data_IF_893559800065
#
_entry.id   IF_893559800065
#
_cell.length_a   1.000
_cell.length_b   1.000
_cell.length_c   1.000
_cell.angle_alpha   90.00
_cell.angle_beta   90.00
_cell.angle_gamma   90.00
#
_symmetry.space_group_name_H-M   'P 1'
#
loop_
_entity.id
_entity.type
_entity.pdbx_description
1 polymer ?
#
# COMPACT_ATOMS: atom_id res chain seq x y z
N UNK A 1 -65.63 45.08 -80.66
CA UNK A 1 -65.18 43.54 -80.90
C UNK A 1 -63.29 43.91 -80.38
N UNK A 2 -63.22 42.93 -78.99
CA UNK A 2 -63.10 41.83 -78.82
C UNK A 2 -61.82 41.34 -79.68
N UNK A 3 -60.31 41.00 -78.71
CA UNK A 3 -59.84 40.17 -77.97
C UNK A 3 -58.92 41.01 -77.25
N UNK A 4 -58.41 41.21 -75.92
CA UNK A 4 -57.22 41.10 -75.48
C UNK A 4 -56.79 39.32 -75.07
N UNK A 5 -55.30 39.12 -75.60
CA UNK A 5 -55.10 38.10 -75.23
C UNK A 5 -53.93 37.98 -74.14
N UNK A 6 -54.74 36.93 -73.03
CA UNK A 6 -53.78 37.03 -71.60
C UNK A 6 -52.38 36.18 -71.69
N UNK A 7 -51.61 36.48 -71.65
CA UNK A 7 -49.79 35.78 -71.53
C UNK A 7 -49.00 36.40 -70.58
N UNK A 8 -49.33 36.31 -68.71
CA UNK A 8 -48.57 36.43 -67.80
C UNK A 8 -49.24 36.65 -66.81
N UNK A 9 -48.83 34.74 -66.74
CA UNK A 9 -49.10 34.93 -65.23
C UNK A 9 -49.02 33.12 -64.50
N UNK A 10 -47.47 32.69 -64.67
CA UNK A 10 -47.23 31.51 -64.57
C UNK A 10 -45.68 31.78 -63.81
N UNK A 11 -45.35 33.13 -63.16
CA UNK A 11 -43.88 33.18 -63.02
C UNK A 11 -43.98 34.04 -60.74
N UNK A 12 -44.90 33.22 -60.21
CA UNK A 12 -44.94 33.99 -58.59
C UNK A 12 -45.49 33.14 -57.78
N UNK A 13 -45.45 31.67 -57.84
CA UNK A 13 -46.00 30.78 -57.10
C UNK A 13 -44.73 29.60 -56.79
N UNK A 14 -43.66 29.82 -56.91
CA UNK A 14 -42.34 28.63 -56.67
C UNK A 14 -41.42 29.13 -55.82
N UNK A 15 -41.77 30.40 -55.16
CA UNK A 15 -40.66 31.54 -54.26
C UNK A 15 -40.73 31.10 -53.24
N UNK A 16 -41.95 30.92 -52.34
CA UNK A 16 -42.27 30.77 -50.83
C UNK A 16 -41.40 29.54 -50.59
N UNK A 17 -41.46 28.02 -51.14
CA UNK A 17 -41.12 27.17 -50.36
C UNK A 17 -39.93 26.66 -50.48
N UNK A 18 -38.97 27.54 -51.41
CA UNK A 18 -37.45 27.36 -51.46
C UNK A 18 -36.51 28.56 -50.13
N UNK A 19 -37.05 29.33 -50.10
CA UNK A 19 -36.97 30.01 -48.85
C UNK A 19 -36.84 29.56 -47.39
N UNK A 20 -38.47 28.80 -47.44
CA UNK A 20 -38.40 28.28 -46.04
C UNK A 20 -37.81 27.07 -45.60
N UNK A 21 -37.71 26.56 -46.54
CA UNK A 21 -36.70 25.05 -46.61
C UNK A 21 -35.00 25.70 -46.10
N UNK A 22 -34.48 26.27 -46.82
CA UNK A 22 -33.49 26.76 -46.53
C UNK A 22 -33.33 27.36 -45.20
N UNK A 23 -34.49 28.31 -44.06
CA UNK A 23 -34.31 28.76 -42.77
C UNK A 23 -34.49 27.68 -42.16
N UNK A 24 -35.13 26.33 -42.33
CA UNK A 24 -35.49 25.09 -41.59
C UNK A 24 -33.53 24.77 -41.12
N UNK A 25 -33.51 24.24 -42.57
CA UNK A 25 -31.50 23.97 -42.52
C UNK A 25 -30.84 24.84 -41.10
N UNK A 26 -31.05 26.05 -41.06
CA UNK A 26 -29.86 26.67 -40.29
C UNK A 26 -30.49 26.73 -39.11
N UNK A 27 -31.36 26.34 -38.67
CA UNK A 27 -32.16 26.16 -37.29
C UNK A 27 -31.51 24.53 -36.29
N UNK A 28 -29.93 24.34 -36.56
CA UNK A 28 -29.16 23.01 -35.79
C UNK A 28 -30.08 23.41 -34.58
N UNK A 29 -31.00 23.14 -33.35
CA UNK A 29 -31.26 23.62 -32.38
C UNK A 29 -30.09 22.63 -31.39
N UNK A 30 -29.32 23.48 -30.94
CA UNK A 30 -27.86 23.18 -29.90
C UNK A 30 -28.44 22.53 -28.76
N UNK A 31 -28.14 21.33 -28.84
CA UNK A 31 -28.89 20.31 -27.91
C UNK A 31 -27.31 20.63 -26.88
N UNK A 32 -28.13 20.85 -25.42
CA UNK A 32 -27.10 20.36 -24.32
C UNK A 32 -26.28 19.61 -24.20
N UNK A 33 -25.24 19.76 -23.33
CA UNK A 33 -23.74 18.94 -23.32
C UNK A 33 -24.76 17.80 -22.38
N UNK A 34 -24.34 16.49 -22.20
CA UNK A 34 -24.89 15.83 -20.82
C UNK A 34 -23.33 15.24 -20.13
N UNK A 35 -23.48 15.41 -19.04
CA UNK A 35 -22.27 14.92 -18.35
C UNK A 35 -23.08 14.06 -16.87
N UNK A 36 -22.38 12.88 -17.04
CA UNK A 36 -22.35 11.97 -16.21
C UNK A 36 -22.35 12.09 -14.67
N UNK A 37 -23.32 11.56 -13.42
CA UNK A 37 -23.14 12.14 -11.90
C UNK A 37 -23.29 10.65 -11.64
N UNK A 38 -22.26 10.36 -10.78
CA UNK A 38 -22.25 8.59 -10.53
C UNK A 38 -23.16 8.68 -9.16
N UNK A 39 -23.53 9.89 -8.55
CA UNK A 39 -24.25 10.19 -7.46
C UNK A 39 -25.21 11.11 -7.49
N UNK A 40 -26.47 11.06 -7.00
CA UNK A 40 -27.41 12.04 -6.92
C UNK A 40 -26.56 13.40 -6.46
N UNK A 41 -27.28 14.85 -6.65
CA UNK A 41 -26.53 15.78 -6.07
C UNK A 41 -26.29 15.63 -4.04
N UNK A 42 -24.99 16.22 -3.56
CA UNK A 42 -24.64 16.12 -2.44
C UNK A 42 -24.26 14.58 -2.14
N UNK A 43 -24.22 14.00 -2.99
CA UNK A 43 -23.34 12.34 -2.55
C UNK A 43 -22.41 12.43 -2.91
N UNK A 44 -21.52 11.30 -2.75
CA UNK A 44 -20.16 10.53 -3.02
C UNK A 44 -19.96 9.49 -3.43
N UNK A 45 -19.39 9.12 -4.34
CA UNK A 45 -19.18 7.90 -4.28
C UNK A 45 -17.67 6.70 -4.09
N UNK A 46 -18.08 5.87 -3.62
CA UNK A 46 -16.56 4.80 -3.08
C UNK A 46 -16.67 4.10 -4.12
N UNK A 47 -15.59 3.54 -3.88
CA UNK A 47 -14.89 2.26 -4.54
C UNK A 47 -15.95 1.39 -5.03
N UNK A 48 -16.61 0.85 -4.07
CA UNK A 48 -17.41 -0.36 -4.14
C UNK A 48 -18.67 0.05 -4.84
N UNK A 49 -19.20 1.47 -5.59
CA UNK A 49 -20.25 2.11 -6.35
C UNK A 49 -21.44 2.18 -5.19
N UNK A 50 -20.85 2.13 -3.72
CA UNK A 50 -21.90 3.01 -2.81
C UNK A 50 -22.19 4.72 -2.91
N UNK A 51 -23.43 4.91 -2.95
CA UNK A 51 -23.21 6.67 -2.70
C UNK A 51 -23.46 6.41 -1.27
N UNK A 52 -22.54 7.47 -0.41
CA UNK A 52 -22.50 7.89 0.68
C UNK A 52 -22.75 9.68 0.74
N UNK A 53 -23.90 10.35 2.20
CA UNK A 53 -23.51 11.60 1.82
C UNK A 53 -22.47 12.70 1.80
N UNK A 54 -22.29 13.64 1.70
CA UNK A 54 -20.90 14.80 1.53
C UNK A 54 -21.49 15.80 2.39
N UNK A 55 -22.78 15.97 2.34
CA UNK A 55 -23.59 17.04 2.98
C UNK A 55 -22.70 18.99 2.22
N UNK A 56 -22.08 18.34 0.63
CA UNK A 56 -21.69 19.37 0.47
C UNK A 56 -22.80 19.80 -1.73
N UNK A 57 -23.19 20.74 -1.55
CA UNK A 57 -22.93 21.36 -2.72
C UNK A 57 -21.56 21.58 -3.81
N UNK A 58 -21.85 20.50 -4.38
CA UNK A 58 -20.43 20.16 -5.60
C UNK A 58 -20.59 20.61 -6.85
N UNK A 59 -19.83 20.85 -7.71
CA UNK A 59 -19.47 21.03 -9.30
C UNK A 59 -18.49 20.95 -9.58
N UNK A 60 -17.94 20.18 -10.52
CA UNK A 60 -16.47 19.87 -11.11
C UNK A 60 -15.99 21.88 -11.74
N UNK A 61 -15.24 21.56 -11.89
CA UNK A 61 -14.77 23.11 -12.60
C UNK A 61 -14.84 23.20 -14.25
N UNK A 62 -15.47 23.56 -14.76
CA UNK A 62 -16.49 23.60 -16.07
C UNK A 62 -15.79 25.05 -17.08
N UNK A 63 -15.29 24.26 -18.20
CA UNK A 63 -14.32 25.15 -19.18
C UNK A 63 -15.54 24.71 -20.45
N UNK A 64 -15.17 26.69 -21.46
CA UNK A 64 -15.49 26.48 -22.26
C UNK A 64 -14.46 26.79 -23.44
N UNK A 65 -14.31 25.75 -24.37
CA UNK A 65 -13.71 25.71 -25.46
C UNK A 65 -13.74 26.84 -26.50
N UNK A 66 -14.68 27.12 -26.54
CA UNK A 66 -14.91 28.56 -27.46
C UNK A 66 -14.31 29.72 -27.37
N UNK A 67 -14.26 29.87 -26.12
CA UNK A 67 -14.21 31.27 -25.32
C UNK A 67 -12.76 31.23 -24.73
N UNK A 68 -12.43 29.91 -24.03
CA UNK A 68 -10.56 29.70 -24.02
C UNK A 68 -11.45 30.26 -21.89
N UNK A 69 -12.71 29.95 -21.42
CA UNK A 69 -12.62 30.71 -20.24
C UNK A 69 -13.16 29.37 -19.04
N UNK A 70 -12.91 29.84 -18.02
CA UNK A 70 -13.64 29.16 -17.04
C UNK A 70 -14.82 29.05 -16.72
N UNK A 71 -15.73 28.37 -16.05
CA UNK A 71 -16.74 29.16 -15.79
C UNK A 71 -17.13 29.41 -14.23
N UNK A 72 -17.43 30.24 -13.53
CA UNK A 72 -17.57 30.89 -12.44
C UNK A 72 -18.16 29.23 -11.35
N UNK A 73 -17.05 29.41 -10.30
CA UNK A 73 -16.89 28.13 -9.47
C UNK A 73 -18.95 27.90 -8.94
N UNK A 74 -19.41 27.16 -8.85
CA UNK A 74 -20.78 26.76 -8.60
C UNK A 74 -22.13 27.62 -9.29
N UNK A 75 -21.74 27.99 -10.28
CA UNK A 75 -22.70 28.10 -11.43
C UNK A 75 -22.85 27.36 -12.89
N UNK A 76 -24.23 26.53 -12.76
CA UNK A 76 -24.50 25.44 -14.06
C UNK A 76 -24.33 26.39 -15.54
N UNK A 77 -24.04 26.21 -16.18
CA UNK A 77 -24.71 26.71 -17.51
C UNK A 77 -26.15 25.84 -18.05
N UNK A 78 -26.81 26.83 -18.92
CA UNK A 78 -27.81 25.87 -19.58
C UNK A 78 -27.61 25.14 -20.36
N UNK A 79 -26.27 25.03 -21.45
CA UNK A 79 -26.69 24.01 -22.29
C UNK A 79 -25.48 23.16 -21.90
N UNK A 80 -25.38 22.82 -20.75
CA UNK A 80 -24.98 21.64 -19.52
C UNK A 80 -25.88 21.02 -18.79
N UNK A 81 -26.25 19.67 -18.97
CA UNK A 81 -27.62 18.92 -18.02
C UNK A 81 -26.34 17.72 -17.17
N UNK A 82 -26.54 17.68 -16.08
CA UNK A 82 -25.96 16.97 -15.10
C UNK A 82 -26.92 15.15 -15.49
N UNK A 83 -27.03 14.23 -15.31
CA UNK A 83 -27.45 13.10 -15.55
C UNK A 83 -27.15 11.96 -14.68
N UNK A 84 -28.09 11.24 -13.56
CA UNK A 84 -27.33 10.49 -12.57
C UNK A 84 -27.41 9.01 -12.93
N UNK A 85 -25.99 8.80 -13.53
CA UNK A 85 -25.99 7.05 -14.31
C UNK A 85 -24.52 6.88 -14.73
N UNK A 86 -24.28 5.47 -13.94
CA UNK A 86 -22.85 4.95 -14.20
C UNK A 86 -22.71 4.55 -15.12
N UNK A 87 -21.37 4.63 -16.35
CA UNK A 87 -20.93 4.86 -17.38
C UNK A 87 -20.95 3.08 -17.77
N UNK A 88 -21.82 2.83 -18.70
CA UNK A 88 -22.00 1.24 -19.30
C UNK A 88 -21.13 0.63 -20.10
N UNK A 89 -20.02 0.10 -19.67
CA UNK A 89 -18.76 -0.77 -20.21
C UNK A 89 -18.15 -1.62 -19.70
N UNK A 90 -17.83 -3.03 -20.23
CA UNK A 90 -17.10 -4.47 -19.49
C UNK A 90 -16.71 -3.50 -18.66
N UNK A 91 -15.69 -3.13 -18.72
CA UNK A 91 -14.38 -2.94 -17.76
C UNK A 91 -14.48 -1.26 -16.68
N UNK A 92 -14.68 -0.99 -15.45
CA UNK A 92 -15.23 0.22 -14.85
C UNK A 92 -13.83 0.82 -14.01
N UNK A 93 -13.06 1.86 -14.11
CA UNK A 93 -11.97 2.15 -13.32
C UNK A 93 -12.47 3.25 -11.84
N UNK A 94 -12.27 3.21 -10.62
CA UNK A 94 -12.60 3.82 -10.07
C UNK A 94 -11.35 5.03 -9.99
N UNK A 95 -11.29 6.11 -10.11
CA UNK A 95 -10.13 7.34 -9.00
C UNK A 95 -10.67 8.10 -8.00
N UNK A 96 -10.55 8.11 -6.98
CA UNK A 96 -10.70 8.44 -5.95
C UNK A 96 -10.02 10.29 -5.76
N UNK A 97 -10.87 11.16 -5.31
CA UNK A 97 -10.65 12.19 -5.45
C UNK A 97 -9.88 12.99 -5.59
N UNK A 98 -9.80 14.05 -7.01
CA UNK A 98 -8.45 14.44 -7.46
C UNK A 98 -8.72 15.89 -7.33
N UNK A 99 -7.72 16.88 -7.56
CA UNK A 99 -8.41 18.11 -7.68
C UNK A 99 -8.36 18.53 -9.14
N UNK A 100 -7.86 17.92 -10.07
CA UNK A 100 -7.23 18.45 -11.38
C UNK A 100 -8.50 17.93 -12.35
N UNK A 101 -10.15 17.88 -12.41
CA UNK A 101 -11.37 17.37 -12.66
C UNK A 101 -11.42 18.14 -13.96
N UNK A 102 -11.31 18.84 -14.89
CA UNK A 102 -12.34 19.84 -15.56
C UNK A 102 -12.93 19.28 -16.47
N UNK A 103 -14.38 20.04 -16.68
CA UNK A 103 -15.70 19.23 -17.53
C UNK A 103 -15.68 20.46 -18.53
N UNK A 104 -15.68 20.09 -20.07
CA UNK A 104 -15.98 20.85 -21.24
C UNK A 104 -17.24 21.00 -21.18
N UNK A 105 -18.13 22.53 -21.64
CA UNK A 105 -19.50 22.62 -21.22
C UNK A 105 -19.71 22.09 -22.77
N UNK A 106 -19.31 21.90 -23.82
CA UNK A 106 -19.88 22.53 -25.02
C UNK A 106 -19.92 20.60 -25.96
N UNK A 107 -19.24 19.80 -25.27
CA UNK A 107 -19.90 18.16 -25.27
C UNK A 107 -19.83 17.73 -24.42
N UNK A 108 -19.45 18.17 -23.32
CA UNK A 108 -19.31 17.38 -22.11
C UNK A 108 -18.04 16.56 -21.81
N UNK A 109 -17.13 16.45 -22.44
CA UNK A 109 -15.95 15.59 -22.09
C UNK A 109 -15.00 16.11 -20.87
N UNK A 110 -14.97 15.30 -20.32
CA UNK A 110 -13.76 15.41 -19.05
C UNK A 110 -12.34 15.26 -19.48
N UNK A 111 -11.64 16.20 -18.68
CA UNK A 111 -10.13 16.21 -18.87
C UNK A 111 -9.88 15.95 -17.68
N UNK A 112 -8.55 15.35 -17.42
CA UNK A 112 -8.15 14.35 -16.38
C UNK A 112 -6.97 13.88 -16.85
N UNK A 113 -5.69 14.59 -16.09
CA UNK A 113 -4.51 14.05 -16.60
C UNK A 113 -3.45 13.95 -17.46
N UNK A 114 -4.02 15.10 -18.72
CA UNK A 114 -4.05 15.33 -19.77
C UNK A 114 -4.54 14.13 -20.97
N UNK A 115 -5.76 13.19 -20.53
CA UNK A 115 -6.51 12.69 -21.13
C UNK A 115 -7.93 12.94 -21.18
N UNK A 116 -8.55 12.68 -22.20
CA UNK A 116 -10.14 13.10 -22.49
C UNK A 116 -10.80 11.94 -22.94
N UNK A 117 -11.70 12.25 -21.96
CA UNK A 117 -13.03 11.12 -22.02
C UNK A 117 -14.24 11.72 -22.62
N UNK A 118 -14.67 10.56 -23.32
CA UNK A 118 -16.65 11.27 -23.45
C UNK A 118 -17.22 10.97 -22.40
N UNK A 119 -18.73 12.30 -22.55
CA UNK A 119 -19.41 11.80 -21.49
C UNK A 119 -20.42 10.77 -20.86
N UNK A 120 -20.01 9.39 -21.90
CA UNK A 120 -20.67 8.22 -22.03
C UNK A 120 -19.62 7.14 -21.60
N UNK A 121 -18.28 7.91 -21.16
CA UNK A 121 -17.07 6.69 -20.68
C UNK A 121 -17.03 7.06 -19.11
N UNK A 122 -17.60 8.21 -18.36
CA UNK A 122 -17.43 8.58 -17.14
C UNK A 122 -18.40 8.90 -16.77
N UNK A 123 -18.53 8.61 -14.95
CA UNK A 123 -19.34 9.69 -14.40
C UNK A 123 -18.38 9.80 -13.43
N UNK A 124 -19.13 11.15 -12.37
CA UNK A 124 -18.32 12.31 -11.66
C UNK A 124 -18.86 11.99 -10.29
N UNK A 125 -18.06 12.49 -9.14
CA UNK A 125 -18.74 12.84 -7.54
C UNK A 125 -17.67 13.46 -6.94
N UNK A 126 -17.91 14.01 -5.91
CA UNK A 126 -17.06 14.95 -4.91
C UNK A 126 -16.06 13.86 -4.73
N UNK A 127 -16.57 12.94 -3.95
CA UNK A 127 -15.24 11.76 -3.30
C UNK A 127 -14.30 11.02 -4.50
N UNK A 128 -14.91 11.24 -5.20
CA UNK A 128 -14.48 10.12 -6.70
C UNK A 128 -14.76 10.08 -7.93
N UNK A 129 -14.39 9.59 -9.02
CA UNK A 129 -14.78 8.90 -10.42
C UNK A 129 -14.98 7.74 -10.60
N UNK A 130 -16.05 7.38 -11.55
CA UNK A 130 -15.45 6.00 -12.30
C UNK A 130 -15.45 6.57 -13.71
N UNK A 131 -14.23 5.91 -14.39
CA UNK A 131 -13.93 6.23 -16.20
C UNK A 131 -14.15 4.39 -16.43
N UNK A 132 -14.64 4.44 -17.95
CA UNK A 132 -14.40 3.59 -18.70
C UNK A 132 -13.38 3.63 -19.78
N UNK A 133 -12.40 2.48 -19.88
CA UNK A 133 -11.63 2.83 -20.32
C UNK A 133 -11.20 1.18 -21.38
N UNK A 134 -10.65 1.41 -22.59
CA UNK A 134 -10.56 0.49 -23.75
C UNK A 134 -9.60 0.19 -23.20
N UNK A 135 -9.37 -1.04 -23.77
CA UNK A 135 -8.11 -2.30 -23.72
C UNK A 135 -6.75 -1.37 -24.24
N UNK A 136 -6.87 -0.53 -25.32
CA UNK A 136 -5.99 0.06 -26.08
C UNK A 136 -5.52 1.66 -25.11
N UNK A 137 -6.51 1.61 -24.64
CA UNK A 137 -6.63 3.48 -23.80
C UNK A 137 -5.50 4.00 -23.27
N UNK A 138 -4.35 4.49 -23.27
CA UNK A 138 -3.23 5.26 -22.80
C UNK A 138 -3.42 5.15 -20.95
N UNK A 139 -4.35 5.56 -20.75
CA UNK A 139 -5.08 5.29 -19.30
C UNK A 139 -4.97 4.26 -18.88
N UNK A 140 -4.83 3.19 -19.61
CA UNK A 140 -4.95 1.51 -18.57
C UNK A 140 -3.79 1.34 -18.79
N UNK A 141 -2.62 1.63 -19.45
CA UNK A 141 -1.26 1.11 -19.74
C UNK A 141 -0.44 2.22 -18.43
N UNK A 142 -0.86 3.10 -18.62
CA UNK A 142 -0.47 4.23 -17.46
C UNK A 142 -1.06 3.53 -15.85
N UNK A 143 -2.07 3.28 -15.66
CA UNK A 143 -2.97 2.45 -14.76
C UNK A 143 -2.32 1.16 -14.63
N UNK A 144 -2.30 0.06 -15.04
CA UNK A 144 -1.57 -0.87 -15.36
C UNK A 144 -0.50 -1.13 -15.48
N UNK A 145 0.23 0.00 -15.34
CA UNK A 145 1.79 0.11 -14.76
C UNK A 145 2.27 0.14 -13.73
N UNK A 146 2.64 -1.54 -13.04
CA UNK A 146 2.91 -2.35 -11.97
C UNK A 146 3.72 -1.13 -10.93
N UNK A 147 2.67 -0.54 -10.24
CA UNK A 147 3.90 0.61 -9.28
C UNK A 147 3.91 -0.34 -7.88
N UNK A 148 5.73 -0.10 -7.81
CA UNK A 148 5.85 -0.89 -6.55
C UNK A 148 6.95 -0.19 -5.79
N UNK A 149 6.69 -0.35 -4.82
CA UNK A 149 7.59 0.72 -3.70
C UNK A 149 9.02 -0.25 -3.46
N UNK A 150 9.70 0.56 -3.66
CA UNK A 150 11.11 0.10 -3.38
C UNK A 150 11.59 0.61 -1.96
N UNK A 151 12.42 -0.01 -1.15
CA UNK A 151 12.32 1.17 0.27
C UNK A 151 13.58 2.16 0.13
N UNK A 152 14.89 1.86 -0.80
CA UNK A 152 15.96 2.32 -0.92
C UNK A 152 15.36 2.56 -2.52
N UNK A 153 16.82 3.42 -3.35
CA UNK A 153 16.69 3.43 -4.46
C UNK A 153 17.22 2.63 -5.64
N UNK A 154 16.94 2.36 -6.85
CA UNK A 154 17.17 1.54 -7.59
C UNK A 154 18.64 0.62 -6.86
N UNK A 155 19.72 1.14 -7.39
CA UNK A 155 21.19 1.18 -7.34
C UNK A 155 21.70 0.85 -5.32
N UNK A 156 20.76 0.67 -4.67
CA UNK A 156 20.79 0.42 -3.48
C UNK A 156 19.96 -0.62 -2.61
N UNK A 157 20.65 -1.07 -1.26
CA UNK A 157 20.02 -2.36 -0.76
C UNK A 157 20.17 -1.57 0.66
N UNK A 158 18.86 -2.18 1.42
CA UNK A 158 18.87 -1.81 2.85
C UNK A 158 19.82 -2.85 3.71
N UNK A 159 20.85 -2.42 4.67
CA UNK A 159 21.41 -2.57 5.44
C UNK A 159 20.98 -2.93 6.88
N UNK A 160 20.37 -4.19 7.54
CA UNK A 160 20.07 -4.34 8.99
C UNK A 160 21.32 -3.54 9.75
N UNK A 161 22.28 -3.67 9.62
CA UNK A 161 23.92 -3.50 10.48
C UNK A 161 23.39 -2.30 10.66
N UNK A 162 23.44 -0.87 9.73
CA UNK A 162 23.34 0.07 9.67
C UNK A 162 21.78 1.30 9.47
N UNK A 163 21.23 0.21 9.58
CA UNK A 163 19.92 1.07 9.55
C UNK A 163 19.49 2.02 8.58
N UNK A 164 19.79 1.77 7.57
CA UNK A 164 20.24 2.73 5.97
C UNK A 164 20.30 1.67 4.85
N UNK A 165 19.97 3.04 3.76
CA UNK A 165 20.39 2.31 2.71
C UNK A 165 21.89 2.02 1.62
N UNK A 166 22.50 1.13 1.66
CA UNK A 166 23.91 1.27 1.02
C UNK A 166 23.99 1.08 -0.25
N UNK A 167 24.73 1.23 -0.89
CA UNK A 167 24.74 1.46 -2.41
C UNK A 167 25.57 0.06 -2.74
N UNK A 168 24.89 -0.22 -3.68
CA UNK A 168 25.16 -2.48 -4.05
C UNK A 168 25.60 -2.21 -5.11
N UNK A 169 26.96 -2.68 -5.89
CA UNK A 169 27.52 -2.74 -7.12
C UNK A 169 26.85 -3.83 -8.01
N UNK A 170 25.74 -4.47 -7.70
CA UNK A 170 25.35 -5.64 -9.01
C UNK A 170 24.16 -5.66 -8.85
N UNK A 171 23.92 -4.68 -10.12
CA UNK A 171 22.67 -4.44 -10.46
C UNK A 171 21.68 -5.33 -10.60
N UNK A 172 22.25 -6.95 -11.10
CA UNK A 172 21.55 -8.04 -11.41
C UNK A 172 21.05 -8.54 -10.79
N UNK A 173 21.44 -8.88 -9.29
CA UNK A 173 20.97 -9.28 -8.13
C UNK A 173 20.00 -7.85 -7.91
N UNK A 174 19.90 -6.85 -7.88
CA UNK A 174 18.75 -5.82 -7.63
C UNK A 174 16.93 -6.07 -8.22
N UNK A 175 17.47 -6.48 -9.45
CA UNK A 175 16.20 -7.06 -10.69
C UNK A 175 14.63 -8.03 -10.24
N UNK A 176 14.69 -7.71 -8.78
CA UNK A 176 13.46 -8.63 -8.69
C UNK A 176 11.86 -8.17 -9.83
N UNK A 177 12.15 -6.88 -10.34
CA UNK A 177 11.18 -6.79 -10.95
C UNK A 177 11.10 -6.84 -12.02
N UNK A 178 10.30 -7.22 -13.03
CA UNK A 178 10.23 -6.67 -14.58
C UNK A 178 10.12 -5.48 -15.35
N UNK A 179 11.04 -4.81 -16.35
CA UNK A 179 11.10 -4.05 -16.88
C UNK A 179 10.21 -3.23 -16.87
N UNK A 180 8.91 -3.70 -17.04
CA UNK A 180 7.77 -2.70 -17.31
C UNK A 180 6.92 -2.26 -15.87
N UNK A 181 7.70 -2.25 -14.93
CA UNK A 181 7.37 -1.95 -13.68
C UNK A 181 8.32 -0.32 -13.40
N UNK A 182 6.95 0.43 -12.37
CA UNK A 182 7.52 1.61 -12.00
C UNK A 182 7.79 1.73 -10.78
N UNK A 183 8.85 1.74 -10.72
CA UNK A 183 9.45 1.90 -9.27
C UNK A 183 9.55 3.25 -8.55
N UNK A 184 8.85 3.20 -7.58
CA UNK A 184 8.45 3.98 -6.37
C UNK A 184 9.24 4.13 -4.79
N UNK A 185 10.20 5.34 -4.72
CA UNK A 185 10.97 4.74 -3.74
C UNK A 185 10.88 5.26 -2.64
N UNK A 186 10.67 5.36 -1.04
CA UNK A 186 10.61 5.76 -0.10
C UNK A 186 10.04 4.59 0.98
N UNK A 187 10.56 4.60 2.27
CA UNK A 187 9.72 4.12 3.35
C UNK A 187 8.57 4.55 3.64
N UNK A 188 8.08 3.03 4.02
CA UNK A 188 6.30 3.59 4.54
C UNK A 188 6.13 4.81 5.32
N UNK A 189 5.18 5.77 5.22
CA UNK A 189 4.80 6.78 6.20
C UNK A 189 4.04 6.39 7.21
N UNK A 190 4.67 6.03 8.25
CA UNK A 190 3.99 5.33 9.66
C UNK A 190 4.16 6.29 10.62
N UNK A 191 2.64 6.39 11.54
CA UNK A 191 2.47 7.53 11.96
C UNK A 191 3.21 7.51 13.56
N UNK A 192 3.89 6.29 13.96
CA UNK A 192 4.77 5.85 14.85
C UNK A 192 6.68 6.18 14.24
N UNK A 193 6.56 6.29 13.08
CA UNK A 193 7.78 6.10 12.54
C UNK A 193 8.92 4.97 12.31
N UNK A 194 7.62 3.95 13.29
CA UNK A 194 8.90 3.05 13.48
C UNK A 194 8.13 1.51 11.91
N UNK A 195 9.14 1.46 11.44
CA UNK A 195 8.86 -0.15 10.31
C UNK A 195 9.54 -1.28 11.21
N UNK A 196 8.86 -2.35 10.47
CA UNK A 196 9.60 -3.52 10.59
C UNK A 196 9.31 -4.06 9.71
N UNK A 197 10.35 -5.60 9.33
CA UNK A 197 10.94 -6.38 7.81
C UNK A 197 9.50 -7.19 8.75
N UNK A 198 8.51 -7.57 8.28
CA UNK A 198 7.42 -8.17 8.41
C UNK A 198 7.70 -9.49 7.88
N UNK A 199 8.30 -10.28 6.55
CA UNK A 199 8.57 -11.31 6.07
C UNK A 199 9.28 -11.03 4.50
N UNK A 200 8.95 -12.91 3.78
CA UNK A 200 9.90 -12.08 2.64
C UNK A 200 8.36 -12.52 1.51
N UNK A 201 9.13 -11.63 0.80
CA UNK A 201 8.18 -11.73 -0.61
C UNK A 201 8.10 -13.38 -1.67
N UNK A 202 7.18 -13.86 -2.19
CA UNK A 202 6.16 -14.94 -2.18
C UNK A 202 6.85 -15.99 -1.19
N UNK A 203 7.10 -15.56 0.13
CA UNK A 203 6.91 -16.56 0.91
C UNK A 203 5.71 -16.16 1.88
N UNK A 204 5.85 -15.37 2.67
CA UNK A 204 4.85 -14.71 3.71
C UNK A 204 3.89 -13.91 2.67
N UNK A 205 4.45 -13.22 1.82
CA UNK A 205 3.42 -12.26 0.86
C UNK A 205 3.73 -12.49 -0.43
N UNK A 206 2.65 -12.08 -1.50
CA UNK A 206 2.41 -12.17 -2.76
C UNK A 206 2.22 -10.83 -3.46
N UNK A 207 2.65 -10.25 -4.28
CA UNK A 207 2.67 -9.07 -5.21
C UNK A 207 1.46 -9.31 -6.02
N UNK A 208 0.66 -8.78 -6.28
CA UNK A 208 -0.47 -8.65 -7.45
C UNK A 208 -0.22 -7.81 -8.89
N UNK A 209 -0.18 -7.97 -9.72
CA UNK A 209 -0.70 -7.62 -11.17
C UNK A 209 -0.50 -6.23 -11.04
N UNK A 210 -1.60 -5.89 -10.14
CA UNK A 210 -1.83 -4.19 -9.81
C UNK A 210 -0.97 -3.66 -8.57
N UNK A 211 0.29 -3.93 -8.34
CA UNK A 211 1.08 -3.35 -7.29
C UNK A 211 0.65 -3.48 -5.98
N UNK A 212 -0.37 -4.24 -5.43
CA UNK A 212 -1.16 -4.09 -4.45
C UNK A 212 -0.15 -5.87 -3.69
N UNK A 213 0.30 -5.73 -2.55
CA UNK A 213 0.62 -6.49 -1.36
C UNK A 213 -0.08 -7.75 -0.70
N UNK A 214 -0.48 -8.66 -0.90
CA UNK A 214 -1.21 -9.58 -0.13
C UNK A 214 -0.78 -10.35 0.45
N UNK A 215 -1.33 -10.68 2.02
CA UNK A 215 -0.77 -11.60 2.92
C UNK A 215 -0.89 -12.96 2.39
N UNK A 216 -0.66 -14.12 2.92
CA UNK A 216 -0.88 -15.58 3.04
C UNK A 216 -2.43 -15.28 3.64
N UNK A 217 -2.58 -14.61 4.07
CA UNK A 217 -3.78 -14.50 4.89
C UNK A 217 -5.32 -13.75 4.05
N UNK A 218 -4.82 -13.73 2.95
CA UNK A 218 -5.50 -12.95 1.99
C UNK A 218 -5.92 -11.32 2.23
N UNK A 219 -5.44 -11.05 2.87
CA UNK A 219 -5.12 -9.54 3.25
C UNK A 219 -4.55 -8.58 2.96
N UNK A 220 -5.10 -7.45 2.18
CA UNK A 220 -4.46 -6.51 1.31
C UNK A 220 -3.57 -5.53 2.40
N UNK A 221 -2.09 -5.25 2.09
CA UNK A 221 -1.37 -4.45 2.96
C UNK A 221 -1.25 -3.11 2.33
N UNK A 222 -1.72 -1.81 3.09
CA UNK A 222 -1.42 -0.76 2.49
C UNK A 222 -0.07 -0.27 3.27
N UNK A 223 0.58 0.58 3.01
CA UNK A 223 1.75 1.42 3.24
C UNK A 223 2.88 0.60 3.04
N UNK A 224 3.34 -0.16 2.84
CA UNK A 224 5.10 -1.20 2.22
C UNK A 224 5.97 -0.82 1.38
N UNK A 225 7.11 -1.05 1.91
CA UNK A 225 8.08 -1.19 0.84
C UNK A 225 8.72 -2.45 0.74
N UNK A 226 9.53 -2.79 -0.36
CA UNK A 226 9.87 -4.37 -0.65
C UNK A 226 11.26 -3.65 -1.08
N UNK A 227 12.74 -4.51 -0.16
CA UNK A 227 13.55 -4.39 -0.45
C UNK A 227 14.55 -5.60 -0.45
N UNK A 228 15.68 -5.74 -1.11
CA UNK A 228 16.45 -6.78 -0.49
C UNK A 228 17.97 -6.52 0.58
N UNK A 229 18.10 -7.23 1.51
CA UNK A 229 18.69 -7.05 2.80
C UNK A 229 20.21 -7.14 2.43
N UNK A 230 20.95 -6.19 2.26
CA UNK A 230 22.59 -6.19 2.21
C UNK A 230 23.33 -7.30 2.49
N UNK A 231 23.26 -7.67 4.10
CA UNK A 231 23.35 -9.11 4.45
C UNK A 231 23.35 -10.45 4.37
N UNK A 232 21.58 -10.19 3.07
CA UNK A 232 21.64 -11.42 2.61
C UNK A 232 21.26 -11.24 0.93
N UNK A 233 22.29 -11.07 0.12
CA UNK A 233 21.79 -10.22 -0.98
C UNK A 233 21.35 -11.58 -1.60
N UNK A 234 21.55 -12.76 -2.02
CA UNK A 234 20.77 -14.33 -2.54
C UNK A 234 19.56 -14.76 -2.05
N UNK A 235 18.95 -13.78 -0.80
CA UNK A 235 17.63 -14.38 -0.15
C UNK A 235 16.56 -13.37 -0.87
N UNK A 236 15.26 -13.67 -0.77
CA UNK A 236 14.32 -13.04 -1.62
C UNK A 236 13.90 -11.48 -0.99
N UNK A 237 13.37 -10.85 -1.47
CA UNK A 237 13.31 -10.03 -1.16
C UNK A 237 12.22 -9.62 -0.20
N UNK A 238 12.71 -8.69 0.86
CA UNK A 238 11.70 -8.57 2.12
C UNK A 238 11.15 -7.50 1.94
N UNK A 239 9.98 -7.73 3.20
CA UNK A 239 8.49 -6.22 3.12
C UNK A 239 8.95 -5.45 4.33
N UNK A 240 8.99 -4.60 4.15
CA UNK A 240 8.99 -3.39 5.19
C UNK A 240 7.47 -2.94 5.53
N UNK A 241 7.20 -2.42 6.20
CA UNK A 241 5.51 -2.35 7.18
C UNK A 241 5.50 -1.87 8.30
N UNK A 242 4.83 -0.72 8.05
CA UNK A 242 4.47 0.31 9.52
C UNK A 242 4.49 -0.93 10.90
N UNK A 243 5.11 -0.93 11.95
CA UNK A 243 4.96 -1.52 13.08
C UNK A 243 3.30 -1.46 13.54
N UNK A 244 2.16 -2.65 13.88
CA UNK A 244 1.33 -2.84 14.30
C UNK A 244 1.44 -1.88 15.48
N UNK A 245 0.35 -1.15 15.80
CA UNK A 245 -0.05 -0.22 17.05
C UNK A 245 0.21 -1.24 18.58
N UNK A 246 1.02 -1.42 19.31
CA UNK A 246 1.38 -2.11 20.40
C UNK A 246 0.36 -2.65 21.12
N UNK A 247 -0.79 -3.30 20.31
CA UNK A 247 -1.88 -4.47 21.09
C UNK A 247 -0.66 -5.94 20.77
N UNK A 248 -0.46 -5.98 22.24
CA UNK A 248 0.10 -6.68 22.92
C UNK A 248 -0.07 -8.67 22.15
N UNK A 249 0.76 -8.80 21.50
CA UNK A 249 0.26 -10.09 21.48
C UNK A 249 0.37 -11.09 22.54
N UNK A 250 -1.14 -11.41 23.50
CA UNK A 250 -0.62 -11.40 24.72
C UNK A 250 -0.57 -12.93 25.00
N UNK A 251 0.05 -13.67 24.14
CA UNK A 251 0.29 -14.87 24.13
C UNK A 251 1.51 -15.29 24.17
N UNK A 252 2.64 -14.69 23.76
CA UNK A 252 4.49 -14.54 23.87
C UNK A 252 4.86 -13.98 24.75
N UNK A 253 3.88 -13.01 25.38
CA UNK A 253 4.87 -12.39 26.51
C UNK A 253 4.87 -13.13 28.01
N UNK A 254 4.12 -14.43 28.51
CA UNK A 254 3.92 -14.70 29.82
C UNK A 254 4.79 -15.93 29.93
N UNK A 255 5.11 -16.23 28.63
CA UNK A 255 6.07 -17.18 28.34
C UNK A 255 7.70 -16.44 28.61
N UNK A 256 7.67 -15.25 27.85
CA UNK A 256 8.76 -14.38 28.53
C UNK A 256 9.16 -14.31 29.27
N UNK A 257 8.62 -14.15 30.44
CA UNK A 257 7.91 -13.58 31.97
C UNK A 257 8.59 -14.45 32.72
N UNK A 258 7.28 -15.61 32.72
CA UNK A 258 7.78 -17.05 33.35
C UNK A 258 9.01 -17.86 33.44
N UNK A 259 9.36 -17.85 32.61
CA UNK A 259 10.49 -17.69 32.54
C UNK A 259 12.16 -17.48 33.21
N UNK A 260 12.05 -16.09 33.28
CA UNK A 260 13.10 -15.42 33.59
C UNK A 260 13.30 -15.36 35.06
N UNK A 261 11.94 -15.12 35.84
CA UNK A 261 11.59 -14.92 36.70
C UNK A 261 11.59 -16.75 37.78
N UNK A 262 11.41 -17.96 37.50
CA UNK A 262 11.72 -19.22 37.88
C UNK A 262 13.09 -19.44 37.72
N UNK A 263 14.03 -18.97 36.90
CA UNK A 263 15.30 -19.01 36.85
C UNK A 263 15.97 -17.76 38.19
N UNK A 264 15.72 -16.87 38.05
CA UNK A 264 15.93 -15.91 39.62
C UNK A 264 15.99 -17.17 40.50
N UNK A 265 14.74 -17.11 40.96
CA UNK A 265 14.21 -18.17 42.07
C UNK A 265 15.00 -18.90 42.57
N UNK A 266 15.50 -19.88 41.40
CA UNK A 266 16.10 -21.03 41.52
C UNK A 266 17.33 -21.09 42.03
N UNK A 267 18.23 -19.91 40.89
CA UNK A 267 19.58 -19.23 41.48
C UNK A 267 19.79 -19.00 43.06
N UNK A 268 18.82 -18.17 43.55
CA UNK A 268 18.73 -17.64 44.54
C UNK A 268 18.35 -18.70 45.86
N UNK A 269 17.79 -20.04 45.50
CA UNK A 269 17.72 -21.30 46.41
C UNK A 269 18.81 -21.93 46.51
N UNK A 270 19.39 -22.34 45.29
CA UNK A 270 20.17 -22.71 45.14
C UNK A 270 21.99 -22.27 45.88
N UNK A 271 22.01 -21.25 45.81
CA UNK A 271 22.74 -20.09 46.50
C UNK A 271 22.59 -19.96 48.25
N UNK A 272 21.77 -20.13 48.45
CA UNK A 272 21.63 -20.01 50.31
C UNK A 272 21.65 -21.61 50.57
N UNK A 273 21.36 -22.62 49.68
CA UNK A 273 21.24 -23.78 50.29
C UNK A 273 23.15 -24.56 49.87
N UNK A 274 23.81 -23.66 49.33
CA UNK A 274 25.26 -23.77 48.94
C UNK A 274 25.70 -23.18 50.49
N UNK A 275 25.56 -22.12 50.62
CA UNK A 275 25.98 -21.25 51.75
C UNK A 275 25.56 -22.40 53.15
N UNK A 276 24.63 -22.85 53.44
CA UNK A 276 24.35 -23.49 54.13
C UNK A 276 25.17 -24.94 54.12
N UNK A 277 25.01 -25.02 52.85
CA UNK A 277 25.49 -26.27 53.12
C UNK A 277 27.46 -26.12 53.34
N UNK A 278 27.85 -25.04 53.43
CA UNK A 278 29.31 -25.04 53.50
C UNK A 278 29.58 -24.38 54.95
N UNK A 279 28.52 -23.75 55.50
CA UNK A 279 28.28 -22.91 56.98
C UNK A 279 28.13 -24.47 58.08
N UNK A 280 28.23 -25.83 57.20
CA UNK A 280 28.00 -26.70 58.78
C UNK A 280 29.34 -27.35 59.24
N UNK A 281 29.84 -27.13 60.18
CA UNK A 281 31.08 -27.89 60.02
C UNK A 281 31.22 -29.02 60.50
N UNK A 282 30.31 -29.84 60.78
CA UNK A 282 30.14 -31.41 61.49
C UNK A 282 29.91 -32.21 60.19
N UNK A 283 29.80 -31.93 58.95
CA UNK A 283 29.68 -33.27 58.32
C UNK A 283 31.24 -33.34 57.20
N UNK A 284 32.52 -32.88 57.55
CA UNK A 284 33.25 -33.20 56.49
C UNK A 284 34.11 -34.87 56.12
N UNK A 285 33.65 -35.74 57.05
CA UNK A 285 33.74 -37.19 56.78
C UNK A 285 33.24 -37.62 55.59
N UNK A 286 32.02 -37.00 55.78
CA UNK A 286 30.88 -37.72 55.21
C UNK A 286 30.81 -37.86 53.67
N UNK A 287 31.62 -39.09 52.48
CA UNK A 287 31.67 -38.77 51.41
C UNK A 287 30.74 -38.39 50.64
N UNK A 288 29.64 -38.92 50.81
CA UNK A 288 27.96 -38.49 50.45
C UNK A 288 27.99 -36.77 50.24
N UNK A 289 28.36 -36.02 51.50
CA UNK A 289 28.20 -34.67 51.25
C UNK A 289 28.90 -33.84 50.24
N UNK A 290 30.31 -34.04 49.93
CA UNK A 290 30.57 -33.88 48.66
C UNK A 290 30.35 -33.87 47.70
N UNK A 291 29.88 -34.95 47.02
CA UNK A 291 28.88 -35.20 46.42
C UNK A 291 27.95 -34.84 45.94
N UNK A 292 27.05 -34.30 46.95
CA UNK A 292 25.77 -33.47 46.84
C UNK A 292 25.90 -32.00 46.54
N UNK A 293 27.25 -31.64 47.13
CA UNK A 293 27.85 -30.48 47.55
C UNK A 293 27.89 -29.62 45.84
N UNK A 294 29.15 -30.92 45.10
CA UNK A 294 29.41 -30.42 43.95
C UNK A 294 28.56 -30.68 42.87
N UNK A 295 27.22 -31.49 42.86
CA UNK A 295 26.37 -31.66 41.95
C UNK A 295 25.32 -30.35 42.38
N UNK A 296 25.27 -30.14 43.22
CA UNK A 296 24.38 -28.45 43.62
C UNK A 296 24.95 -27.37 43.26
N UNK A 297 26.60 -27.34 43.54
CA UNK A 297 27.92 -26.18 42.66
C UNK A 297 27.09 -26.49 41.13
N UNK A 298 27.25 -27.52 40.17
CA UNK A 298 27.12 -27.57 39.24
C UNK A 298 25.83 -27.44 38.72
N UNK A 299 24.89 -27.54 39.31
CA UNK A 299 23.56 -26.92 38.75
C UNK A 299 23.50 -25.61 39.21
N UNK A 300 23.87 -24.49 39.85
CA UNK A 300 23.85 -23.16 40.28
C UNK A 300 24.90 -22.93 39.09
N UNK A 301 25.96 -23.40 38.49
CA UNK A 301 26.52 -22.75 37.22
C UNK A 301 25.57 -22.84 36.16
N UNK A 302 25.31 -24.03 35.98
CA UNK A 302 24.57 -24.07 34.65
C UNK A 302 22.91 -22.97 34.72
N UNK A 303 22.52 -22.91 35.89
CA UNK A 303 21.65 -21.74 35.67
C UNK A 303 22.31 -20.58 35.13
N UNK A 304 23.32 -20.51 36.08
CA UNK A 304 23.73 -19.18 35.93
C UNK A 304 24.08 -18.82 34.20
N UNK A 305 24.91 -19.87 33.89
CA UNK A 305 25.12 -19.46 31.91
C UNK A 305 23.76 -19.31 31.18
N UNK A 306 22.68 -20.15 31.62
CA UNK A 306 21.31 -20.18 31.09
C UNK A 306 21.03 -18.71 31.11
N UNK A 307 20.89 -18.09 32.61
CA UNK A 307 20.26 -17.17 32.75
C UNK A 307 21.32 -15.60 31.54
N UNK A 308 22.66 -16.22 31.68
CA UNK A 308 23.46 -14.90 31.22
C UNK A 308 22.81 -15.11 29.69
N UNK A 309 23.02 -16.27 29.10
CA UNK A 309 22.23 -17.07 27.42
C UNK A 309 21.50 -15.66 27.22
N UNK A 310 20.05 -16.14 28.03
CA UNK A 310 18.85 -15.29 28.03
C UNK A 310 18.73 -14.27 28.37
N UNK A 311 19.57 -13.24 28.74
CA UNK A 311 19.50 -11.94 29.41
C UNK A 311 20.62 -11.37 27.79
N UNK A 312 21.07 -11.99 27.50
CA UNK A 312 22.31 -11.60 26.47
C UNK A 312 21.19 -11.57 24.96
N UNK A 313 19.88 -12.49 25.16
CA UNK A 313 19.02 -12.48 23.64
C UNK A 313 18.47 -11.25 23.17
N UNK A 314 17.68 -10.16 24.45
CA UNK A 314 17.52 -9.08 23.76
C UNK A 314 18.76 -7.84 23.34
N UNK A 315 20.06 -8.06 24.07
CA UNK A 315 21.01 -6.84 23.82
C UNK A 315 21.61 -7.41 22.49
N UNK A 316 21.32 -8.80 22.13
CA UNK A 316 22.35 -9.54 20.83
C UNK A 316 22.05 -8.89 19.64
N UNK A 317 20.55 -8.44 19.92
CA UNK A 317 20.06 -7.55 18.16
C UNK A 317 21.09 -6.31 17.60
N UNK A 318 22.20 -6.37 18.37
CA UNK A 318 22.89 -4.82 18.46
C UNK A 318 24.58 -4.76 18.67
N UNK A 319 24.82 -6.39 18.43
CA UNK A 319 26.66 -6.13 18.66
C UNK A 319 27.20 -7.65 18.61
N UNK A 320 27.72 -8.36 17.60
CA UNK A 320 28.31 -9.04 17.24
C UNK A 320 29.10 -9.95 18.76
N UNK A 321 28.31 -10.30 19.51
CA UNK A 321 29.12 -11.28 20.42
C UNK A 321 28.88 -12.71 19.98
N UNK A 322 29.62 -13.83 20.01
CA UNK A 322 29.19 -15.22 19.59
C UNK A 322 29.04 -16.31 21.00
N UNK A 323 27.91 -16.58 21.18
CA UNK A 323 27.78 -17.51 22.57
C UNK A 323 28.68 -18.72 22.13
N UNK A 324 29.82 -19.24 22.46
CA UNK A 324 30.02 -20.15 22.50
C UNK A 324 29.15 -21.59 23.06
N UNK A 325 28.89 -22.41 23.01
CA UNK A 325 28.05 -23.37 24.15
C UNK A 325 28.64 -24.84 23.69
N UNK A 326 29.55 -24.43 25.03
CA UNK A 326 30.36 -26.44 24.38
C UNK A 326 29.77 -27.40 25.57
N UNK A 327 29.95 -28.35 24.28
CA UNK A 327 29.28 -29.63 24.89
C UNK A 327 30.79 -30.55 25.64
N UNK A 328 30.48 -30.47 27.37
CA UNK A 328 30.83 -31.39 27.44
C UNK A 328 30.60 -32.89 28.37
N UNK A 329 31.37 -33.69 27.53
CA UNK A 329 31.63 -35.04 28.05
C UNK A 329 32.43 -35.56 28.65
N UNK A 330 33.18 -36.02 30.33
CA UNK A 330 34.21 -36.74 30.22
C UNK A 330 35.58 -36.12 30.44
N UNK A 331 35.63 -34.21 30.58
CA UNK A 331 36.53 -33.93 30.80
C UNK A 331 38.09 -33.43 29.92
N UNK A 332 36.82 -33.60 28.21
CA UNK A 332 37.66 -32.89 26.90
C UNK A 332 36.70 -32.18 26.28
N UNK A 333 36.69 -31.01 26.15
CA UNK A 333 36.01 -30.36 24.92
C UNK A 333 36.14 -31.25 23.35
N UNK A 334 35.39 -31.36 22.94
CA UNK A 334 35.21 -32.29 21.56
C UNK A 334 34.64 -30.87 20.51
N UNK A 335 33.80 -30.29 21.11
CA UNK A 335 33.31 -29.17 20.27
C UNK A 335 33.04 -28.10 21.15
N UNK A 336 33.27 -26.66 20.27
CA UNK A 336 32.41 -25.56 20.58
C UNK A 336 31.89 -25.44 19.24
N UNK A 337 30.11 -25.79 19.35
CA UNK A 337 29.89 -24.90 19.02
C UNK A 337 29.22 -23.41 18.99
N UNK A 338 30.06 -22.39 18.25
CA UNK A 338 29.73 -20.74 18.47
C UNK A 338 28.24 -20.83 18.14
N UNK A 339 27.35 -19.84 18.45
CA UNK A 339 26.43 -19.93 17.55
C UNK A 339 26.52 -17.87 17.41
N UNK A 340 26.98 -17.51 16.39
CA UNK A 340 27.29 -16.25 15.72
C UNK A 340 25.51 -15.62 15.30
N UNK A 341 24.54 -15.01 16.10
CA UNK A 341 23.88 -14.00 15.33
C UNK A 341 24.25 -12.56 15.28
#
# INVERSE_FOLDING_TARGET
MLTRSAASMRWCRRWPLLVAVACAMLCSAVQPATVYLCCPRGQGVESDRTCVDVNREWLPVLYWAENNTLVEPGRQPDDLRFVTQFPECNETFYLPERPDIVVEVGNGSLFVNEEVFKWQNYCISPKGMFVCVGDDHPFRQKKMEKRVHKCCLTDAMYSEAQATCVAFNDTNKMKFMSEDTFILSGFPQCDSKLYVVAGKLDEEYSLNANGTLRSKSRQSVANYCVEHLYEQPDAKASVFMCAPPASRSDRDDLRYTIYPLGQFLSIFFLSITLVSSCMLPSSYHALHWKCQTHYVACLLVGQFLLAIAQLGGDSIRHGGICVGIGESQAGSIRSIRSICY
#
